data_IF_696982769071
#
_entry.id   IF_696982769071
#
_cell.length_a   1.000
_cell.length_b   1.000
_cell.length_c   1.000
_cell.angle_alpha   90.00
_cell.angle_beta   90.00
_cell.angle_gamma   90.00
#
_symmetry.space_group_name_H-M   'P 1'
#
loop_
_entity.id
_entity.type
_entity.pdbx_description
1 polymer ?
#
# COMPACT_ATOMS: atom_id res chain seq x y z
N UNK A 1 13.09 -2.51 1.57
CA UNK A 1 11.51 -2.88 1.02
C UNK A 1 10.30 -3.14 1.99
N UNK A 2 10.64 -4.14 3.11
CA UNK A 2 9.78 -4.26 3.78
C UNK A 2 8.90 -3.45 4.20
N UNK A 3 9.36 -1.94 5.02
CA UNK A 3 8.54 -1.06 5.52
C UNK A 3 7.61 -0.26 4.33
N UNK A 4 8.07 -0.38 3.03
CA UNK A 4 7.29 0.69 1.79
C UNK A 4 6.21 -0.42 1.36
N UNK A 5 6.87 -1.77 1.60
CA UNK A 5 5.15 -2.94 1.30
C UNK A 5 4.45 -2.95 2.94
N UNK A 6 4.40 -2.60 3.96
CA UNK A 6 3.61 -2.36 4.58
C UNK A 6 2.80 -1.17 4.62
N UNK A 7 3.84 0.35 4.20
CA UNK A 7 2.76 1.25 3.90
C UNK A 7 2.00 0.85 2.76
N UNK A 8 2.17 0.02 1.75
CA UNK A 8 1.23 0.04 0.48
C UNK A 8 0.36 -0.37 0.87
N UNK A 9 0.18 -1.76 1.82
CA UNK A 9 -1.07 -2.19 2.46
C UNK A 9 -1.86 -1.35 3.28
N UNK A 10 -1.29 -0.20 3.99
CA UNK A 10 -2.20 0.50 4.89
C UNK A 10 -2.64 1.82 4.14
N UNK A 11 -1.88 2.18 3.06
CA UNK A 11 -2.32 2.98 2.22
C UNK A 11 -3.65 2.88 1.39
N UNK A 12 -3.13 1.04 1.30
CA UNK A 12 -4.85 0.50 0.64
C UNK A 12 -5.84 0.22 1.46
N UNK A 13 -5.51 -0.31 2.60
CA UNK A 13 -6.66 -0.44 4.20
C UNK A 13 -7.29 1.38 3.98
N UNK A 14 -6.71 2.52 4.12
CA UNK A 14 -6.93 3.77 4.30
C UNK A 14 -7.37 4.94 3.18
N UNK A 15 -7.37 3.68 2.13
CA UNK A 15 -8.08 4.25 0.57
C UNK A 15 -6.93 5.63 0.55
N UNK A 16 -6.14 5.98 1.16
CA UNK A 16 -5.01 6.58 0.24
C UNK A 16 -3.91 6.84 -0.84
N UNK A 17 -4.68 4.94 -1.94
CA UNK A 17 -3.82 5.02 -2.81
C UNK A 17 -5.22 5.36 -4.22
N UNK A 18 -4.66 5.37 -5.12
CA UNK A 18 -5.23 5.98 -6.13
C UNK A 18 -4.72 5.04 -7.18
N UNK A 19 -5.67 4.44 -8.61
CA UNK A 19 -5.10 3.47 -9.46
C UNK A 19 -6.17 4.53 -10.65
N UNK A 20 -5.48 4.66 -11.31
CA UNK A 20 -6.43 5.44 -12.52
C UNK A 20 -6.29 4.02 -13.50
N UNK A 21 -7.67 3.41 -14.19
CA UNK A 21 -8.07 2.69 -14.81
C UNK A 21 -8.85 2.87 -16.33
N UNK A 22 -9.12 4.13 -16.15
CA UNK A 22 -10.01 5.19 -17.31
C UNK A 22 -9.01 5.56 -18.02
N UNK A 23 -7.91 5.91 -17.71
CA UNK A 23 -7.03 6.34 -19.09
C UNK A 23 -6.97 5.31 -20.74
N UNK A 24 -6.97 6.14 -21.37
CA UNK A 24 -6.91 5.55 -22.67
C UNK A 24 -5.86 4.62 -22.97
N UNK A 25 -4.35 5.20 -22.21
CA UNK A 25 -3.12 3.90 -22.33
C UNK A 25 -3.50 2.98 -21.19
N UNK A 26 -4.30 2.41 -20.41
CA UNK A 26 -4.59 1.75 -19.57
C UNK A 26 -4.04 0.29 -20.55
N UNK A 27 -4.65 -0.22 -21.54
CA UNK A 27 -3.92 -1.27 -22.23
C UNK A 27 -2.62 -1.64 -22.43
N UNK A 28 -2.03 -0.40 -22.78
CA UNK A 28 -0.33 -0.64 -22.80
C UNK A 28 0.65 -0.09 -21.49
N UNK A 29 -0.01 1.05 -20.95
CA UNK A 29 0.42 0.99 -19.97
C UNK A 29 0.63 0.59 -18.38
N UNK A 30 -0.48 0.01 -17.95
CA UNK A 30 -1.62 -0.17 -16.91
C UNK A 30 -2.04 1.01 -16.32
N UNK A 31 -2.26 0.65 -15.43
CA UNK A 31 -2.99 2.21 -14.28
C UNK A 31 -1.69 3.22 -13.81
N UNK A 32 -2.14 4.37 -14.17
CA UNK A 32 -1.47 5.64 -13.72
C UNK A 32 -1.59 5.25 -11.79
N UNK A 33 -0.50 5.26 -10.96
CA UNK A 33 -0.70 5.15 -9.41
C UNK A 33 0.00 6.00 -8.56
N UNK A 34 -0.59 6.73 -7.59
CA UNK A 34 -0.30 7.64 -6.77
C UNK A 34 -0.78 7.09 -5.51
N UNK A 35 0.00 8.10 -4.58
CA UNK A 35 -0.26 7.83 -2.99
C UNK A 35 -0.82 9.49 -2.94
N UNK A 36 -1.45 9.22 -1.59
CA UNK A 36 -1.91 10.49 -0.92
C UNK A 36 -1.01 10.89 -0.06
N UNK A 37 0.17 12.34 -0.40
CA UNK A 37 1.41 12.48 0.27
C UNK A 37 1.36 13.29 1.60
N UNK A 38 0.03 13.99 2.24
CA UNK A 38 -0.19 14.41 3.45
C UNK A 38 -1.11 15.49 3.74
N UNK A 39 -1.19 16.30 4.16
CA UNK A 39 -2.39 17.73 4.31
C UNK A 39 -1.44 18.59 3.23
N UNK A 40 -2.03 18.83 2.83
CA UNK A 40 -1.47 20.32 1.37
C UNK A 40 -0.92 20.10 0.78
N UNK A 41 -0.65 18.42 -0.03
CA UNK A 41 0.39 18.04 -0.81
C UNK A 41 -0.32 17.47 -2.32
N UNK A 42 -1.88 16.71 -1.93
CA UNK A 42 -2.74 16.03 -2.90
C UNK A 42 -2.24 15.01 -2.89
N UNK A 43 -2.52 13.98 -4.27
CA UNK A 43 -1.94 12.80 -4.47
C UNK A 43 -0.38 13.03 -5.07
N UNK A 44 0.45 12.43 -5.42
CA UNK A 44 1.97 12.27 -5.29
C UNK A 44 1.85 10.93 -6.10
N UNK A 45 2.71 10.94 -7.75
CA UNK A 45 2.33 9.79 -8.03
C UNK A 45 3.89 9.19 -8.49
N UNK A 46 3.81 7.79 -8.62
CA UNK A 46 4.89 7.20 -8.92
C UNK A 46 4.99 7.48 -10.58
N UNK A 47 6.37 6.82 -11.15
CA UNK A 47 6.92 6.83 -12.22
C UNK A 47 5.55 5.78 -13.09
N UNK A 48 5.50 6.70 -14.42
CA UNK A 48 4.52 6.35 -15.21
C UNK A 48 5.13 6.15 -16.64
N UNK A 49 4.79 4.92 -17.41
CA UNK A 49 4.43 3.55 -16.47
C UNK A 49 5.27 2.62 -15.59
N UNK A 50 4.92 2.17 -15.14
CA UNK A 50 5.86 1.40 -14.08
C UNK A 50 6.97 0.49 -14.92
N UNK A 51 7.78 0.30 -14.52
CA UNK A 51 9.10 -0.69 -15.15
C UNK A 51 8.53 -1.72 -14.94
N UNK A 52 8.36 -2.82 -15.43
CA UNK A 52 7.68 -4.13 -15.84
C UNK A 52 7.72 -4.83 -17.38
N UNK A 53 8.55 -6.03 -17.12
CA UNK A 53 8.53 -6.83 -18.18
C UNK A 53 6.62 -6.90 -19.28
N UNK A 54 5.90 -6.72 -18.65
CA UNK A 54 4.36 -6.75 -18.87
C UNK A 54 3.48 -5.86 -18.22
N UNK A 55 2.45 -5.22 -18.99
CA UNK A 55 1.42 -4.68 -18.45
C UNK A 55 0.94 -4.85 -17.25
N UNK A 56 1.26 -4.19 -16.44
CA UNK A 56 0.59 -4.55 -14.56
C UNK A 56 -0.86 -4.18 -14.28
N UNK A 57 -1.40 -5.03 -14.59
CA UNK A 57 -3.01 -5.26 -14.54
C UNK A 57 -3.93 -5.03 -13.15
N UNK A 58 -3.12 -6.77 -12.59
CA UNK A 58 -3.24 -7.28 -10.83
C UNK A 58 -2.76 -6.41 -10.17
N UNK A 59 -3.75 -5.90 -8.96
CA UNK A 59 -3.29 -4.92 -7.37
C UNK A 59 -2.40 -5.49 -6.98
N UNK A 60 -2.51 -6.72 -6.77
CA UNK A 60 -1.04 -7.88 -5.87
C UNK A 60 0.01 -7.67 -6.62
N UNK A 61 -0.02 -7.29 -7.69
CA UNK A 61 1.58 -7.40 -8.73
C UNK A 61 1.88 -5.41 -8.38
N UNK A 62 1.47 -4.78 -7.81
CA UNK A 62 1.70 -3.34 -8.03
C UNK A 62 2.74 -3.14 -7.24
N UNK A 63 2.39 -3.92 -5.88
CA UNK A 63 3.89 -3.79 -4.97
C UNK A 63 5.39 -3.99 -5.42
N UNK A 64 5.14 -4.86 -6.11
CA UNK A 64 6.79 -5.15 -6.81
C UNK A 64 7.08 -4.51 -7.97
N UNK A 65 5.32 -4.27 -8.96
CA UNK A 65 6.11 -3.01 -10.38
C UNK A 65 6.45 -1.78 -9.34
N UNK A 66 5.98 -1.21 -8.52
CA UNK A 66 6.22 0.27 -7.80
C UNK A 66 7.52 -0.25 -7.20
N UNK A 67 8.00 -0.84 -6.51
CA UNK A 67 9.57 -0.93 -6.33
C UNK A 67 10.05 -1.12 -7.19
N UNK A 68 10.45 -1.82 -8.13
CA UNK A 68 11.25 -2.07 -9.45
C UNK A 68 11.36 -0.83 -10.15
N UNK A 69 10.29 0.21 -9.80
CA UNK A 69 10.06 1.55 -11.15
C UNK A 69 11.06 2.46 -10.07
N UNK A 70 11.42 2.59 -8.90
CA UNK A 70 12.50 3.01 -7.74
C UNK A 70 13.30 3.55 -9.00
N UNK A 71 14.29 2.51 -9.57
CA UNK A 71 14.94 3.19 -10.82
C UNK A 71 14.79 4.27 -11.26
N UNK A 72 13.80 3.83 -12.26
CA UNK A 72 13.37 5.22 -12.85
C UNK A 72 13.05 6.74 -12.08
N UNK A 73 12.53 6.62 -10.76
CA UNK A 73 11.93 7.25 -9.86
C UNK A 73 13.72 8.47 -9.52
N UNK A 74 14.73 7.53 -9.41
CA UNK A 74 16.01 8.12 -9.51
C UNK A 74 16.82 8.60 -10.23
N UNK A 75 16.27 8.36 -11.42
CA UNK A 75 16.84 8.62 -12.82
C UNK A 75 16.15 9.95 -13.14
N UNK A 76 14.85 10.34 -12.98
CA UNK A 76 14.03 11.11 -13.02
C UNK A 76 14.61 12.89 -11.72
N UNK A 77 15.39 11.84 -10.96
CA UNK A 77 15.86 12.99 -9.45
C UNK A 77 17.08 13.63 -10.68
N UNK A 78 17.91 12.72 -10.71
CA UNK A 78 19.02 12.97 -11.49
C UNK A 78 18.52 14.22 -12.93
N UNK A 79 17.73 13.80 -13.38
CA UNK A 79 16.59 14.97 -14.88
C UNK A 79 16.41 15.85 -14.10
N UNK A 80 16.00 16.14 -13.08
CA UNK A 80 14.90 17.34 -12.48
C UNK A 80 15.89 17.75 -11.84
N UNK A 81 17.13 17.66 -10.93
CA UNK A 81 17.86 17.78 -10.25
C UNK A 81 17.42 18.25 -8.54
N UNK A 82 16.20 17.23 -7.97
CA UNK A 82 15.53 16.99 -7.26
C UNK A 82 14.98 15.43 -6.84
N UNK A 83 15.00 15.84 -5.35
CA UNK A 83 14.49 14.22 -4.72
C UNK A 83 12.95 13.98 -4.79
N UNK A 84 11.89 14.95 -5.36
CA UNK A 84 10.53 15.22 -5.33
C UNK A 84 10.01 14.08 -6.19
N UNK A 85 10.72 13.33 -7.40
CA UNK A 85 10.09 12.15 -7.68
C UNK A 85 10.38 10.88 -7.10
N UNK A 86 10.92 10.64 -5.60
CA UNK A 86 10.99 9.89 -4.62
C UNK A 86 10.29 9.91 -3.48
N UNK A 87 9.29 11.42 -3.61
CA UNK A 87 8.05 11.63 -2.36
C UNK A 87 7.35 10.61 -2.56
N UNK A 88 6.64 9.86 -3.39
CA UNK A 88 6.09 8.43 -3.18
C UNK A 88 5.79 7.83 -2.57
N UNK A 89 7.68 7.32 -2.57
CA UNK A 89 8.24 5.92 -1.47
C UNK A 89 8.42 6.71 -0.40
N UNK A 90 8.81 7.90 -0.22
CA UNK A 90 8.75 8.22 1.38
C UNK A 90 7.74 8.17 1.98
N UNK A 91 6.51 8.38 0.80
CA UNK A 91 5.07 8.40 2.09
C UNK A 91 5.06 6.74 2.02
N UNK A 92 5.11 5.94 1.16
CA UNK A 92 5.25 4.70 1.57
C UNK A 92 6.19 4.02 2.54
N UNK A 93 7.53 4.77 2.73
CA UNK A 93 8.06 4.32 4.18
C UNK A 93 7.24 4.64 5.36
N UNK A 94 6.43 5.82 5.19
CA UNK A 94 5.98 6.67 6.25
C UNK A 94 5.02 5.60 6.94
N UNK A 95 4.16 5.49 5.99
CA UNK A 95 2.87 4.93 6.60
C UNK A 95 3.14 3.45 6.84
N UNK A 96 4.68 2.68 6.29
CA UNK A 96 4.44 2.00 6.97
C UNK A 96 5.54 1.48 8.76
N UNK A 97 5.20 2.21 8.53
CA UNK A 97 5.64 2.52 10.34
C UNK A 97 7.39 2.67 10.22
N UNK A 98 8.16 3.82 9.43
CA UNK A 98 9.44 3.78 9.50
C UNK A 98 10.45 4.58 11.05
N UNK A 99 8.83 4.89 11.23
CA UNK A 99 9.33 6.10 12.84
C UNK A 99 9.51 5.26 14.28
N UNK A 100 10.24 4.34 14.30
CA UNK A 100 10.38 2.88 15.02
C UNK A 100 8.77 2.47 15.11
N UNK A 101 8.23 2.13 14.17
CA UNK A 101 7.08 1.36 14.08
C UNK A 101 5.62 2.19 14.67
N UNK A 102 6.07 3.39 14.74
CA UNK A 102 5.12 4.64 14.62
C UNK A 102 4.33 4.40 13.43
N UNK A 103 2.82 4.13 13.24
CA UNK A 103 1.62 3.53 12.44
C UNK A 103 0.84 5.62 12.60
N UNK A 104 0.88 6.15 12.54
CA UNK A 104 0.28 7.28 13.11
C UNK A 104 -0.88 7.82 12.21
N UNK A 105 -1.07 7.11 10.57
CA UNK A 105 -2.31 7.34 10.20
C UNK A 105 -3.21 5.75 10.72
N UNK A 106 -2.69 5.23 10.25
CA UNK A 106 -3.65 3.71 10.82
C UNK A 106 -3.98 4.20 12.93
N UNK A 107 -3.08 4.30 13.22
CA UNK A 107 -3.54 4.93 14.63
C UNK A 107 -4.42 5.93 14.76
N UNK A 108 -4.44 6.80 14.24
CA UNK A 108 -5.61 7.86 13.91
C UNK A 108 -6.70 7.69 13.73
N UNK A 109 -7.19 6.56 12.68
CA UNK A 109 -7.83 5.83 11.85
C UNK A 109 -9.20 5.14 13.13
N UNK A 110 -7.75 3.81 13.76
CA UNK A 110 -8.19 3.29 15.01
C UNK A 110 -9.32 3.58 15.97
N UNK A 111 -8.14 4.57 16.56
CA UNK A 111 -8.26 5.05 17.73
C UNK A 111 -9.54 5.72 17.66
N UNK A 112 -9.53 6.86 16.34
CA UNK A 112 -10.40 8.20 16.86
C UNK A 112 -10.93 7.83 15.73
N UNK A 113 -10.94 7.39 14.54
CA UNK A 113 -12.25 7.41 13.11
C UNK A 113 -11.75 8.57 12.49
N UNK A 114 -10.45 9.24 13.01
CA UNK A 114 -9.97 10.48 12.13
C UNK A 114 -8.76 9.95 11.35
N UNK A 115 -9.27 10.90 10.41
CA UNK A 115 -7.58 10.69 8.83
C UNK A 115 -7.02 12.67 9.19
N UNK A 116 -6.36 12.35 8.18
CA UNK A 116 -5.54 14.09 8.52
C UNK A 116 -6.63 14.67 7.48
N UNK A 117 -6.09 16.04 7.35
CA UNK A 117 -6.82 16.72 6.94
C UNK A 117 -7.10 16.95 5.19
N UNK A 118 -8.19 16.56 4.48
CA UNK A 118 -8.22 16.08 2.95
C UNK A 118 -7.81 15.11 2.61
N UNK A 119 -7.47 14.43 3.50
CA UNK A 119 -7.06 12.77 3.78
C UNK A 119 -8.38 12.17 2.51
N UNK A 120 -8.20 11.24 1.65
CA UNK A 120 -9.42 10.07 1.06
C UNK A 120 -10.32 9.66 2.71
N UNK A 121 -11.23 9.42 2.69
CA UNK A 121 -11.84 8.83 3.58
C UNK A 121 -12.15 7.35 3.43
N UNK A 122 -11.53 6.21 4.49
CA UNK A 122 -11.48 5.07 4.52
C UNK A 122 -12.95 4.42 3.96
N UNK A 123 -12.57 3.06 3.37
CA UNK A 123 -13.76 2.80 3.03
C UNK A 123 -14.37 2.10 3.57
N UNK A 124 -15.83 2.05 4.16
CA UNK A 124 -16.24 1.36 5.52
C UNK A 124 -15.85 -0.44 5.42
N UNK A 125 -16.01 -1.07 4.28
CA UNK A 125 -15.91 -2.46 3.90
C UNK A 125 -14.37 -3.04 4.49
N UNK A 126 -13.39 -1.69 4.51
CA UNK A 126 -11.96 -2.07 4.42
C UNK A 126 -11.46 -1.81 6.13
N UNK A 127 -11.73 -0.80 6.49
CA UNK A 127 -11.49 0.27 7.72
C UNK A 127 -12.83 0.60 8.73
N UNK A 128 -13.73 0.27 8.36
CA UNK A 128 -15.13 0.42 9.37
C UNK A 128 -15.62 2.04 9.01
N UNK A 129 -16.08 2.65 9.82
CA UNK A 129 -16.34 3.71 9.17
C UNK A 129 -16.27 4.80 10.97
N UNK A 130 -16.09 6.26 10.65
CA UNK A 130 -15.50 7.18 12.07
C UNK A 130 -16.52 7.12 13.10
N UNK A 131 -17.98 6.63 13.21
CA UNK A 131 -18.65 6.23 14.05
C UNK A 131 -18.89 5.27 14.73
N UNK A 132 -17.88 4.62 14.75
CA UNK A 132 -17.76 3.25 14.96
C UNK A 132 -17.05 3.37 16.59
N UNK A 133 -16.82 1.97 16.97
CA UNK A 133 -15.90 2.19 18.27
C UNK A 133 -14.81 1.63 17.99
N UNK A 134 -13.25 1.73 18.60
CA UNK A 134 -11.99 1.14 18.18
C UNK A 134 -12.25 0.03 18.12
N UNK A 135 -12.94 -1.06 18.72
CA UNK A 135 -12.88 -2.33 18.87
C UNK A 135 -13.18 -2.49 17.63
N UNK A 136 -14.78 -2.63 16.95
CA UNK A 136 -15.12 -2.51 15.74
C UNK A 136 -14.49 -2.06 14.89
N UNK A 137 -13.79 -0.58 14.56
CA UNK A 137 -12.70 -0.60 13.51
C UNK A 137 -11.49 -1.56 13.60
N UNK A 138 -10.42 -1.59 14.90
CA UNK A 138 -9.69 -3.08 14.67
C UNK A 138 -10.06 -4.04 14.28
N UNK A 139 -11.77 -4.66 14.31
CA UNK A 139 -12.61 -6.12 14.00
C UNK A 139 -12.21 -5.83 11.99
N UNK A 140 -12.75 -4.49 11.54
CA UNK A 140 -12.96 -5.32 10.58
C UNK A 140 -11.78 -4.78 9.85
N UNK A 141 -10.39 -3.77 10.06
CA UNK A 141 -9.67 -3.64 9.89
C UNK A 141 -8.63 -5.02 9.41
N UNK A 142 -8.48 -6.08 10.61
CA UNK A 142 -7.72 -6.88 10.85
C UNK A 142 -8.40 -8.15 10.14
N UNK A 143 -9.60 -8.17 9.98
CA UNK A 143 -10.73 -9.01 8.90
C UNK A 143 -10.26 -8.88 7.23
N UNK A 144 -10.44 -7.29 6.58
CA UNK A 144 -9.84 -7.29 5.90
C UNK A 144 -8.37 -7.31 5.03
N UNK A 145 -7.62 -7.17 6.32
CA UNK A 145 -6.11 -7.54 6.15
C UNK A 145 -5.84 -9.05 6.16
N UNK A 146 -6.20 -9.77 6.85
CA UNK A 146 -6.15 -11.58 7.16
C UNK A 146 -6.93 -12.24 5.22
N UNK A 147 -8.14 -11.26 4.89
CA UNK A 147 -8.71 -11.90 3.64
C UNK A 147 -7.91 -11.68 2.97
N UNK A 148 -7.26 -10.56 3.01
CA UNK A 148 -6.02 -10.00 1.43
C UNK A 148 -5.22 -11.07 1.52
N UNK A 149 -4.61 -11.73 2.90
CA UNK A 149 -3.42 -12.40 3.09
C UNK A 149 -4.12 -14.14 2.90
N UNK A 150 -5.05 -14.34 2.98
CA UNK A 150 -5.37 -15.84 2.63
C UNK A 150 -6.00 -15.98 1.30
N UNK A 151 -6.11 -14.68 0.34
CA UNK A 151 -6.46 -14.54 -1.00
C UNK A 151 -4.88 -15.01 -1.90
N UNK A 152 -4.51 -13.89 -0.98
CA UNK A 152 -3.13 -14.12 -2.07
C UNK A 152 -2.06 -15.41 -1.48
N UNK A 153 -2.27 -15.76 -0.42
CA UNK A 153 -1.70 -17.69 0.06
C UNK A 153 -2.08 -18.08 -0.92
N UNK A 154 -3.32 -18.17 -1.17
CA UNK A 154 -4.32 -19.22 -1.90
C UNK A 154 -3.93 -18.75 -3.51
N UNK A 155 -3.61 -17.89 -4.36
CA UNK A 155 -3.44 -17.45 -5.18
C UNK A 155 -1.44 -18.20 -5.70
N UNK A 156 -0.80 -17.97 -4.45
CA UNK A 156 0.48 -18.72 -4.41
C UNK A 156 0.58 -19.92 -4.81
N UNK A 157 -0.26 -20.68 -4.01
CA UNK A 157 0.02 -22.22 -3.65
C UNK A 157 -0.71 -22.80 -5.00
N UNK A 158 -1.60 -22.00 -6.02
CA UNK A 158 -2.43 -22.72 -7.02
C UNK A 158 -1.06 -22.26 -8.45
N UNK A 159 -0.04 -21.71 -7.76
CA UNK A 159 1.14 -21.28 -9.06
C UNK A 159 1.84 -22.83 -9.32
N UNK A 160 1.87 -23.02 -10.59
CA UNK A 160 1.67 -24.95 -11.02
C UNK A 160 4.22 -24.93 -10.84
N UNK A 161 4.84 -25.52 -10.21
CA UNK A 161 6.01 -25.60 -9.44
C UNK A 161 6.54 -25.90 -10.75
N UNK A 162 6.06 -26.35 -11.58
CA UNK A 162 6.86 -27.01 -13.53
C UNK A 162 6.73 -26.25 -14.08
N UNK A 163 6.20 -24.96 -14.27
CA UNK A 163 5.76 -23.89 -14.86
C UNK A 163 6.85 -23.16 -14.86
N UNK A 164 8.06 -22.26 -15.82
CA UNK A 164 9.34 -21.38 -16.06
C UNK A 164 8.78 -20.05 -15.45
N UNK A 165 9.89 -20.19 -14.33
CA UNK A 165 9.49 -18.96 -13.52
C UNK A 165 8.82 -17.56 -13.91
N UNK A 166 9.57 -17.70 -15.63
CA UNK A 166 8.48 -15.95 -16.03
C UNK A 166 7.21 -15.93 -16.35
N UNK A 167 6.73 -17.22 -16.21
CA UNK A 167 5.41 -16.87 -16.23
C UNK A 167 4.60 -16.73 -14.58
N UNK A 168 5.52 -16.65 -13.86
CA UNK A 168 4.85 -16.11 -12.73
C UNK A 168 4.11 -14.90 -12.27
N UNK A 169 3.07 -14.28 -11.26
CA UNK A 169 3.11 -13.20 -10.93
C UNK A 169 4.43 -12.34 -10.70
N UNK A 170 4.42 -11.27 -11.14
CA UNK A 170 5.49 -10.12 -10.38
C UNK A 170 5.32 -10.11 -8.75
N UNK A 171 4.38 -10.05 -8.24
CA UNK A 171 4.40 -10.42 -6.73
C UNK A 171 5.20 -11.49 -5.99
N UNK A 172 5.20 -12.60 -6.95
CA UNK A 172 6.04 -13.87 -6.59
C UNK A 172 7.30 -14.28 -6.02
N UNK A 173 8.63 -12.93 -6.92
CA UNK A 173 9.41 -12.50 -5.95
C UNK A 173 9.47 -11.83 -4.27
N UNK A 174 8.58 -11.45 -4.34
CA UNK A 174 7.78 -10.79 -3.11
C UNK A 174 7.15 -11.42 -2.35
N UNK A 175 6.74 -12.52 -2.34
CA UNK A 175 5.75 -13.23 -1.71
C UNK A 175 5.82 -12.91 -0.11
N UNK A 176 7.05 -13.75 0.03
CA UNK A 176 7.53 -13.33 1.43
C UNK A 176 7.38 -12.35 2.05
N UNK A 177 7.52 -11.39 1.51
CA UNK A 177 7.72 -9.80 2.78
C UNK A 177 6.58 -9.32 2.29
N UNK A 178 5.61 -9.90 1.32
CA UNK A 178 4.05 -8.87 1.24
C UNK A 178 3.05 -10.25 1.87
N UNK A 179 3.51 -11.66 2.69
CA UNK A 179 2.69 -12.26 3.60
C UNK A 179 3.16 -11.84 4.60
N UNK A 180 4.50 -11.57 5.20
CA UNK A 180 5.10 -10.39 6.32
C UNK A 180 4.49 -9.40 6.40
N UNK A 181 4.21 -8.17 5.54
CA UNK A 181 3.82 -7.26 5.13
C UNK A 181 2.17 -7.07 6.24
N UNK A 182 1.80 -8.14 5.27
CA UNK A 182 0.16 -8.51 5.95
C UNK A 182 -0.24 -9.05 7.12
N UNK A 183 0.72 -9.64 7.79
CA UNK A 183 0.70 -10.08 9.11
C UNK A 183 1.27 -8.72 9.91
N UNK A 184 2.43 -7.98 9.83
CA UNK A 184 2.64 -7.09 10.83
C UNK A 184 1.70 -5.90 10.94
N UNK A 185 0.69 -5.71 9.15
CA UNK A 185 -0.44 -4.88 9.36
C UNK A 185 -1.16 -5.19 10.03
N UNK A 186 -1.56 -6.43 10.47
CA UNK A 186 -2.62 -7.29 11.53
C UNK A 186 -2.45 -6.91 12.50
N UNK A 187 -0.90 -7.01 13.30
CA UNK A 187 -0.46 -6.84 14.64
C UNK A 187 -0.39 -5.65 14.29
N UNK A 188 -0.02 -4.81 13.99
CA UNK A 188 0.11 -3.19 14.46
C UNK A 188 -1.84 -2.64 14.41
N UNK A 189 -2.71 -3.23 14.00
CA UNK A 189 -4.15 -3.24 14.08
C UNK A 189 -4.64 -3.35 15.21
N UNK A 190 -3.95 -4.36 15.37
CA UNK A 190 -4.99 -5.28 16.82
C UNK A 190 -4.15 -4.45 18.15
N UNK A 191 -2.22 -4.39 18.18
CA UNK A 191 -1.57 -3.43 19.55
C UNK A 191 -2.24 -2.44 19.07
N UNK A 192 -3.02 -1.26 18.19
CA UNK A 192 -3.78 -0.30 19.09
C UNK A 192 -4.12 -0.17 20.33
N UNK A 193 -4.07 0.70 21.29
CA UNK A 193 -4.74 0.74 22.60
C UNK A 193 -4.80 2.90 22.20
N UNK A 194 -5.78 2.72 23.23
CA UNK A 194 -6.30 4.05 23.37
C UNK A 194 -5.30 4.71 24.88
N UNK A 195 -4.22 4.96 24.64
CA UNK A 195 -3.78 6.15 25.92
C UNK A 195 -4.74 6.49 26.79
N UNK A 196 -4.82 5.81 27.76
CA UNK A 196 -5.57 6.41 28.73
C UNK A 196 -4.73 7.45 29.42
N UNK A 197 -4.92 8.90 29.18
CA UNK A 197 -4.49 10.41 29.87
C UNK A 197 -4.64 10.10 31.10
N UNK A 198 -3.86 10.11 32.02
CA UNK A 198 -3.90 10.49 33.76
C UNK A 198 -3.85 11.57 33.90
#
# INVERSE_FOLDING_TARGET
WQTMINGWFVGRLLNQLNLDKDSSTYDSKGPKVSVWMGSGEGMGDFPFPLLSARVVRQIDDLPAAILESLIIAMAYCHDVGSLEPLAPYHRLFELGGAAQDQWSDLQNWVVDGKTAQNAPTPLPERAGSPDMSLEERQQICARYLTELSDKFREKMSRLDEHSPSVTYPLSWELRQYIESSLEKCVEAVRSVEREETL
#
